data_IF_099318295293
#
_entry.id   IF_099318295293
#
_cell.length_a   1.000
_cell.length_b   1.000
_cell.length_c   1.000
_cell.angle_alpha   90.00
_cell.angle_beta   90.00
_cell.angle_gamma   90.00
#
_symmetry.space_group_name_H-M   'P 1'
#
loop_
_entity.id
_entity.type
_entity.pdbx_description
1 polymer ?
#
# COMPACT_ATOMS: atom_id res chain seq x y z
N UNK A 1 -16.31 5.53 -25.78
CA UNK A 1 -15.05 4.89 -25.65
C UNK A 1 -14.43 5.78 -24.17
N UNK A 2 -15.01 5.19 -22.71
CA UNK A 2 -14.76 5.79 -21.70
C UNK A 2 -13.30 5.06 -21.22
N UNK A 3 -12.17 5.83 -21.74
CA UNK A 3 -10.87 5.35 -21.24
C UNK A 3 -11.30 5.31 -19.86
N UNK A 4 -10.78 3.98 -19.34
CA UNK A 4 -11.02 3.28 -18.13
C UNK A 4 -9.61 4.11 -17.50
N UNK A 5 -9.61 5.66 -16.56
CA UNK A 5 -8.62 5.96 -16.25
C UNK A 5 -7.85 5.18 -14.89
N UNK A 6 -6.39 5.40 -15.80
CA UNK A 6 -5.77 3.81 -14.85
C UNK A 6 -5.16 4.68 -13.50
N UNK A 7 -5.30 4.26 -12.66
CA UNK A 7 -4.72 4.60 -11.09
C UNK A 7 -3.53 4.76 -11.07
N UNK A 8 -3.41 5.76 -11.10
CA UNK A 8 -1.99 6.66 -11.02
C UNK A 8 -1.54 6.07 -9.49
N UNK A 9 -0.17 4.97 -9.79
CA UNK A 9 0.33 4.50 -8.69
C UNK A 9 1.36 5.84 -8.01
N UNK A 10 1.55 5.76 -7.02
CA UNK A 10 2.77 6.95 -6.38
C UNK A 10 3.78 6.38 -5.82
N UNK A 11 3.93 5.26 -5.56
CA UNK A 11 4.93 4.24 -5.11
C UNK A 11 4.98 3.26 -4.59
N UNK A 12 5.27 2.37 -4.78
CA UNK A 12 5.95 0.85 -4.31
C UNK A 12 7.13 0.66 -3.80
N UNK A 13 6.29 -0.36 -2.55
CA UNK A 13 7.98 -0.86 -1.61
C UNK A 13 7.48 -2.54 -1.57
N UNK A 14 8.43 -3.18 -1.62
CA UNK A 14 8.55 -4.65 -1.13
C UNK A 14 9.18 -4.61 0.61
N UNK A 15 8.81 -5.48 0.91
CA UNK A 15 9.01 -5.95 2.39
C UNK A 15 10.42 -6.26 2.49
N UNK A 16 11.34 -6.94 3.77
CA UNK A 16 12.81 -6.97 3.40
C UNK A 16 13.17 -8.46 2.63
N UNK A 17 11.68 -9.37 2.98
CA UNK A 17 12.12 -10.97 2.85
C UNK A 17 11.55 -10.39 0.84
N UNK A 18 10.83 -10.37 0.82
CA UNK A 18 10.78 -9.88 -0.84
C UNK A 18 9.20 -11.14 -1.00
N UNK A 19 8.31 -11.36 -0.18
CA UNK A 19 7.38 -11.66 -0.18
C UNK A 19 5.74 -11.05 -0.45
N UNK A 20 6.09 -9.83 0.54
CA UNK A 20 5.16 -8.56 -0.12
C UNK A 20 5.72 -7.33 -0.09
N UNK A 21 4.59 -6.79 -1.32
CA UNK A 21 4.30 -5.35 -1.90
C UNK A 21 3.38 -4.60 -1.74
N UNK A 22 3.71 -3.57 -0.89
CA UNK A 22 3.11 -2.27 -0.87
C UNK A 22 3.06 -1.41 -1.93
N UNK A 23 2.05 -1.28 -2.74
CA UNK A 23 1.34 -0.48 -3.45
C UNK A 23 0.74 1.09 -2.81
N UNK A 24 0.99 1.93 -3.37
CA UNK A 24 0.29 3.32 -3.24
C UNK A 24 -0.21 3.69 -4.04
N UNK A 25 -1.14 4.64 -4.15
CA UNK A 25 -2.27 5.20 -5.30
C UNK A 25 -3.77 6.11 -4.73
N UNK A 26 -4.93 5.93 -4.97
CA UNK A 26 -6.10 6.11 -3.93
C UNK A 26 -6.00 5.28 -2.69
N UNK A 27 -5.61 4.34 -2.71
CA UNK A 27 -5.56 2.92 -1.24
C UNK A 27 -4.23 2.82 -1.39
N UNK A 28 -4.18 1.85 -0.21
CA UNK A 28 -2.72 1.04 -0.59
C UNK A 28 -3.26 -0.28 -0.41
N UNK A 29 -2.45 -0.84 -0.99
CA UNK A 29 -2.68 -2.50 -1.40
C UNK A 29 -1.63 -3.44 -0.69
N UNK A 30 -1.94 -4.65 0.05
CA UNK A 30 -0.14 -5.38 0.07
C UNK A 30 -0.83 -6.69 -0.62
N UNK A 31 0.41 -6.96 -1.57
CA UNK A 31 0.36 -8.01 -2.63
C UNK A 31 1.03 -9.07 -1.71
N UNK A 32 0.46 -10.40 -1.97
CA UNK A 32 1.55 -11.44 -1.74
C UNK A 32 1.95 -11.63 -2.94
N UNK A 33 3.77 -11.56 -2.78
CA UNK A 33 4.67 -12.06 -4.10
C UNK A 33 4.47 -13.24 -4.48
N UNK A 34 4.60 -13.84 -5.81
CA UNK A 34 4.37 -15.30 -6.24
C UNK A 34 3.27 -16.03 -4.86
N UNK A 35 1.77 -15.50 -5.26
CA UNK A 35 0.80 -15.56 -6.41
C UNK A 35 0.28 -14.62 -7.39
N UNK A 36 0.96 -13.11 -6.79
CA UNK A 36 0.26 -11.87 -6.95
C UNK A 36 -0.56 -12.01 -6.13
N UNK A 37 -1.35 -12.14 -5.64
CA UNK A 37 -2.96 -12.11 -4.33
C UNK A 37 -2.75 -11.23 -3.83
N UNK A 38 -3.95 -9.91 -3.88
CA UNK A 38 -4.35 -8.57 -2.77
C UNK A 38 -4.37 -9.51 -1.65
N UNK A 39 -3.65 -8.91 -0.61
CA UNK A 39 -3.70 -9.53 0.79
C UNK A 39 -4.81 -8.59 1.34
N UNK A 40 -4.40 -7.37 1.43
CA UNK A 40 -5.37 -6.56 1.49
C UNK A 40 -5.30 -4.84 0.72
N UNK A 41 -6.68 -4.25 0.99
CA UNK A 41 -6.77 -2.90 0.63
C UNK A 41 -6.84 -2.08 2.01
N UNK A 42 -6.22 -1.42 2.19
CA UNK A 42 -6.75 -0.10 3.20
C UNK A 42 -6.66 1.34 2.59
N UNK A 43 -8.30 1.53 2.54
CA UNK A 43 -8.97 2.80 1.87
C UNK A 43 -9.09 3.45 3.18
N UNK A 44 -8.51 3.78 4.50
CA UNK A 44 -8.51 4.69 5.30
C UNK A 44 -8.02 6.09 5.19
N UNK A 45 -6.82 6.46 3.99
CA UNK A 45 -6.85 7.32 3.63
C UNK A 45 -7.97 8.81 2.35
N UNK A 46 -8.39 9.80 3.20
CA UNK A 46 -9.32 10.40 2.36
C UNK A 46 -8.80 11.23 1.10
N UNK A 47 -7.78 11.13 0.64
CA UNK A 47 -6.60 11.37 -0.40
C UNK A 47 -5.72 11.06 -0.93
N UNK A 48 -5.10 11.03 -2.19
CA UNK A 48 -4.07 10.35 -2.62
C UNK A 48 -2.66 9.48 -1.48
N UNK A 49 -2.50 8.72 -1.39
CA UNK A 49 -1.50 8.54 -0.54
C UNK A 49 -0.48 8.46 -1.59
N UNK A 50 0.50 9.01 -1.37
CA UNK A 50 2.28 9.57 -1.84
C UNK A 50 3.44 8.65 -1.57
N UNK A 51 3.08 8.12 -0.35
CA UNK A 51 4.70 6.81 -0.17
C UNK A 51 3.66 5.90 0.85
N UNK A 52 4.59 4.74 0.55
CA UNK A 52 4.29 3.48 1.21
C UNK A 52 5.45 2.74 1.68
N UNK A 53 5.88 2.29 3.33
CA UNK A 53 6.70 1.66 3.59
C UNK A 53 6.57 0.08 4.20
N UNK A 54 7.27 -0.84 4.02
CA UNK A 54 7.55 -1.58 5.27
C UNK A 54 8.32 -1.45 6.47
N UNK A 55 7.36 -1.58 7.70
CA UNK A 55 8.68 -1.53 8.96
C UNK A 55 9.49 -3.32 8.92
N UNK A 56 9.78 -3.16 9.82
CA UNK A 56 11.00 -4.57 9.98
C UNK A 56 9.96 -5.53 10.21
N UNK A 57 10.69 -6.96 9.09
CA UNK A 57 9.96 -8.14 9.04
C UNK A 57 8.53 -8.06 8.44
N UNK A 58 7.90 -7.15 8.09
CA UNK A 58 6.31 -6.70 7.48
C UNK A 58 5.67 -6.59 8.70
N UNK A 59 5.72 -6.66 10.21
CA UNK A 59 4.79 -6.26 11.35
C UNK A 59 4.13 -5.01 10.96
N UNK A 60 4.50 -4.16 10.20
CA UNK A 60 3.92 -3.31 10.29
C UNK A 60 3.58 -2.53 8.86
N UNK A 61 2.71 -1.63 8.57
CA UNK A 61 2.75 -0.69 6.75
C UNK A 61 2.92 0.51 7.73
N UNK A 62 3.29 1.44 6.99
CA UNK A 62 3.93 2.65 6.98
C UNK A 62 2.85 3.64 5.92
N UNK A 63 2.10 4.48 5.88
CA UNK A 63 1.72 5.21 4.27
C UNK A 63 1.33 6.54 4.70
N UNK A 64 1.52 7.87 3.98
CA UNK A 64 1.32 9.36 3.93
C UNK A 64 0.72 9.64 2.88
N UNK A 65 -0.32 10.25 3.11
CA UNK A 65 -1.28 11.04 1.96
C UNK A 65 -1.45 12.26 1.83
N UNK A 66 -2.77 12.92 0.76
CA UNK A 66 -2.41 14.31 0.65
C UNK A 66 -3.64 14.70 1.77
N UNK A 67 -3.83 13.92 2.71
CA UNK A 67 -5.32 13.90 3.91
C UNK A 67 -4.29 14.55 4.68
N UNK A 68 -2.80 14.60 5.03
CA UNK A 68 -2.05 15.38 5.60
C UNK A 68 -1.99 14.26 7.32
N UNK A 69 -2.19 12.87 6.48
CA UNK A 69 -2.33 12.16 7.88
C UNK A 69 -0.86 11.28 7.35
N UNK A 70 -0.16 10.81 8.64
CA UNK A 70 0.70 9.57 8.66
C UNK A 70 -0.03 8.05 9.05
N UNK A 71 -0.26 7.04 8.10
CA UNK A 71 -0.99 5.77 8.79
C UNK A 71 0.01 4.63 9.37
N UNK A 72 -0.38 3.95 10.03
CA UNK A 72 0.12 2.59 10.89
C UNK A 72 -0.56 1.69 10.69
N UNK A 73 -0.14 0.39 10.12
CA UNK A 73 -0.64 -0.60 10.57
C UNK A 73 -0.11 -1.54 10.87
N UNK A 74 -0.67 -2.52 11.65
CA UNK A 74 -0.10 -3.50 12.30
C UNK A 74 -0.49 -4.97 11.97
N UNK A 75 0.11 -5.92 11.63
CA UNK A 75 -0.31 -7.36 11.49
C UNK A 75 -0.65 -7.60 12.76
N UNK A 76 -2.17 -8.13 12.63
CA UNK A 76 -2.94 -8.72 13.49
C UNK A 76 -1.82 -10.01 14.01
N UNK A 77 -1.97 -10.80 15.32
CA UNK A 77 -1.48 -11.86 15.57
C UNK A 77 -1.72 -13.29 15.22
#
# INVERSE_FOLDING_TARGET
MLARSAKVLSGICFDQSGTYLAVAGADVQVIHVKPWSVLATLTDHKDAVTSVRFGRNAHSLLSVGMDRSLRIYMASQ
#
